data_IF_635921437995
#
_entry.id   IF_635921437995
#
_cell.length_a   1.000
_cell.length_b   1.000
_cell.length_c   1.000
_cell.angle_alpha   90.00
_cell.angle_beta   90.00
_cell.angle_gamma   90.00
#
_symmetry.space_group_name_H-M   'P 1'
#
loop_
_entity.id
_entity.type
_entity.pdbx_description
1 polymer ?
#
# COMPACT_ATOMS: atom_id res chain seq x y z
N UNK A 1 -9.38 42.87 27.24
CA UNK A 1 -10.27 41.74 27.02
C UNK A 1 -11.62 42.44 26.19
N UNK A 2 -11.92 41.74 25.18
CA UNK A 2 -12.85 41.89 24.28
C UNK A 2 -13.80 40.55 24.45
N UNK A 3 -15.11 40.86 24.93
CA UNK A 3 -15.90 39.78 25.25
C UNK A 3 -16.15 38.39 24.18
N UNK A 4 -15.23 38.47 23.27
CA UNK A 4 -15.22 37.34 22.36
C UNK A 4 -14.03 36.82 23.12
N UNK A 5 -12.34 37.13 23.49
CA UNK A 5 -11.21 37.07 24.12
C UNK A 5 -12.00 36.20 25.46
N UNK A 6 -12.68 36.49 26.03
CA UNK A 6 -12.96 36.44 27.83
C UNK A 6 -13.92 34.92 26.91
N UNK A 7 -14.41 34.71 26.13
CA UNK A 7 -15.55 33.54 25.70
C UNK A 7 -14.36 32.48 25.04
N UNK A 8 -13.29 32.67 24.74
CA UNK A 8 -12.16 31.70 23.67
C UNK A 8 -11.40 31.09 24.76
N UNK A 9 -11.67 31.98 26.04
CA UNK A 9 -10.48 31.51 27.15
C UNK A 9 -11.13 30.69 28.07
N UNK A 10 -12.64 30.83 28.44
CA UNK A 10 -13.15 30.02 28.72
C UNK A 10 -13.79 28.26 27.90
N UNK A 11 -13.88 28.37 26.33
CA UNK A 11 -13.66 27.50 26.06
C UNK A 11 -12.16 26.41 25.75
N UNK A 12 -11.27 27.04 25.86
CA UNK A 12 -9.61 26.93 26.06
C UNK A 12 -9.75 25.75 27.28
N UNK A 13 -9.89 26.49 28.81
CA UNK A 13 -10.08 26.44 30.31
C UNK A 13 -11.13 24.86 30.32
N UNK A 14 -12.04 24.49 29.23
CA UNK A 14 -12.80 23.54 29.25
C UNK A 14 -12.09 22.27 28.69
N UNK A 15 -11.96 22.73 27.55
CA UNK A 15 -10.68 21.69 26.60
C UNK A 15 -9.77 21.29 27.59
N UNK A 16 -8.74 22.25 28.27
CA UNK A 16 -7.72 21.79 29.13
C UNK A 16 -8.09 20.70 29.90
N UNK A 17 -9.44 21.03 30.67
CA UNK A 17 -9.93 20.16 31.71
C UNK A 17 -10.67 18.68 31.48
N UNK A 18 -10.79 18.85 29.55
CA UNK A 18 -11.45 17.35 29.29
C UNK A 18 -10.00 16.24 28.78
N UNK A 19 -8.76 17.38 28.42
CA UNK A 19 -7.80 16.56 28.40
C UNK A 19 -7.19 15.79 29.61
N UNK A 20 -7.61 16.16 30.86
CA UNK A 20 -7.39 15.61 32.28
C UNK A 20 -8.02 14.34 32.81
N UNK A 21 -9.05 13.62 31.57
CA UNK A 21 -9.75 11.96 32.03
C UNK A 21 -8.81 11.10 31.43
N UNK A 22 -7.61 11.31 30.78
CA UNK A 22 -6.66 10.20 31.30
C UNK A 22 -6.89 9.33 29.87
N UNK A 23 -7.32 9.56 29.07
CA UNK A 23 -8.38 8.70 27.94
C UNK A 23 -7.02 8.14 26.91
N UNK A 24 -7.10 7.40 26.11
CA UNK A 24 -6.06 7.74 25.40
C UNK A 24 -5.68 8.55 24.04
N UNK A 25 -7.04 9.57 23.59
CA UNK A 25 -7.12 10.56 22.95
C UNK A 25 -5.97 11.82 23.89
N UNK A 26 -5.90 11.38 25.05
CA UNK A 26 -5.34 12.84 25.83
C UNK A 26 -4.09 12.74 26.52
N UNK A 27 -3.44 12.03 25.17
CA UNK A 27 -1.98 12.36 25.13
C UNK A 27 -1.02 13.21 24.77
N UNK A 28 -0.27 14.21 25.68
CA UNK A 28 0.10 15.48 25.05
C UNK A 28 1.32 15.64 24.54
N UNK A 29 2.16 14.39 25.20
CA UNK A 29 3.96 14.56 24.40
C UNK A 29 3.84 14.09 23.09
N UNK A 30 4.45 14.82 22.28
CA UNK A 30 4.28 14.93 20.80
C UNK A 30 4.94 14.08 20.58
N UNK A 31 6.40 13.86 21.10
CA UNK A 31 7.83 12.96 21.22
C UNK A 31 7.37 11.83 22.04
N UNK A 32 6.40 11.01 21.92
CA UNK A 32 6.18 10.09 22.29
C UNK A 32 6.00 9.09 20.91
N UNK A 33 5.72 9.24 20.09
CA UNK A 33 5.40 9.02 18.65
C UNK A 33 6.62 9.27 17.62
N UNK A 34 6.19 8.31 16.48
CA UNK A 34 7.15 8.72 15.37
C UNK A 34 6.40 10.01 15.02
N UNK A 35 7.40 10.74 14.11
CA UNK A 35 7.09 11.93 13.57
C UNK A 35 6.82 11.29 12.30
N UNK A 36 5.22 11.48 11.77
CA UNK A 36 4.77 11.50 10.17
C UNK A 36 5.46 11.97 9.63
N UNK A 37 5.42 13.50 9.60
CA UNK A 37 5.85 13.74 8.29
C UNK A 37 7.84 13.96 7.92
N UNK A 38 8.39 13.76 8.74
CA UNK A 38 9.54 12.89 9.04
C UNK A 38 9.74 11.60 8.27
N UNK A 39 8.64 10.52 8.51
CA UNK A 39 8.67 9.20 8.08
C UNK A 39 8.20 9.83 6.17
N UNK A 40 7.47 10.75 6.37
CA UNK A 40 7.22 10.91 4.71
C UNK A 40 8.34 11.12 3.67
N UNK A 41 8.93 12.30 4.45
CA UNK A 41 10.26 12.84 3.87
C UNK A 41 11.61 11.63 3.58
N UNK A 42 11.51 10.70 4.42
CA UNK A 42 12.40 9.60 4.18
C UNK A 42 12.21 8.81 3.35
N UNK A 43 10.38 8.71 2.70
CA UNK A 43 10.13 7.89 2.03
C UNK A 43 10.54 8.52 0.82
N UNK A 44 10.34 9.86 -0.02
CA UNK A 44 10.35 10.58 -0.85
C UNK A 44 12.22 10.60 -1.06
N UNK A 45 13.24 10.63 -0.10
CA UNK A 45 14.53 10.50 -0.23
C UNK A 45 14.77 8.49 -0.48
N UNK A 46 14.21 8.13 -0.02
CA UNK A 46 14.06 6.60 -0.18
C UNK A 46 14.11 6.25 -1.89
N UNK A 47 13.18 6.85 -2.09
CA UNK A 47 12.81 6.13 -3.37
C UNK A 47 14.06 7.07 -4.50
N UNK A 48 14.46 8.46 -4.17
CA UNK A 48 15.89 8.46 -5.16
C UNK A 48 17.16 7.57 -4.54
N UNK A 49 17.31 7.01 -3.87
CA UNK A 49 18.17 6.04 -3.35
C UNK A 49 17.73 4.83 -4.62
N UNK A 50 16.50 4.23 -4.74
CA UNK A 50 15.49 3.17 -5.10
C UNK A 50 16.12 3.37 -6.85
N UNK A 51 15.32 4.80 -6.93
CA UNK A 51 15.26 5.31 -8.32
C UNK A 51 16.44 6.43 -8.61
N UNK A 52 17.24 6.14 -9.03
CA UNK A 52 18.97 7.30 -8.74
C UNK A 52 18.59 8.39 -10.12
N UNK A 53 17.46 8.14 -10.74
CA UNK A 53 17.65 9.13 -12.28
C UNK A 53 15.88 10.13 -11.78
N UNK A 54 14.78 9.51 -11.04
CA UNK A 54 13.61 9.86 -10.93
C UNK A 54 13.38 11.01 -10.30
N UNK A 55 14.35 11.77 -9.67
CA UNK A 55 14.48 13.41 -8.86
C UNK A 55 15.26 13.73 -9.38
N UNK A 56 15.18 15.44 -9.64
CA UNK A 56 16.09 16.55 -10.19
C UNK A 56 16.02 17.32 -8.55
N UNK A 57 17.58 17.04 -7.95
CA UNK A 57 17.58 17.61 -6.88
C UNK A 57 18.15 19.51 -7.76
N UNK A 58 17.35 20.09 -6.92
CA UNK A 58 17.67 21.87 -7.56
C UNK A 58 19.13 22.19 -7.17
N UNK A 59 19.72 21.79 -6.36
CA UNK A 59 21.02 21.76 -5.81
C UNK A 59 22.45 21.37 -6.71
N UNK A 60 22.01 20.42 -6.52
CA UNK A 60 23.62 19.21 -7.43
C UNK A 60 23.38 18.96 -8.63
N UNK A 61 24.49 18.99 -9.52
CA UNK A 61 24.47 19.05 -10.80
C UNK A 61 25.48 17.21 -10.29
N UNK A 62 24.92 16.41 -11.13
CA UNK A 62 25.54 15.07 -11.18
C UNK A 62 26.79 14.55 -10.91
N UNK A 63 27.83 15.66 -11.21
CA UNK A 63 29.53 15.64 -10.72
C UNK A 63 29.97 14.72 -9.94
N UNK A 64 28.89 14.23 -8.90
CA UNK A 64 29.48 13.23 -7.88
C UNK A 64 28.56 12.06 -7.06
N UNK A 65 28.26 11.55 -7.87
CA UNK A 65 27.35 10.39 -7.83
C UNK A 65 27.43 10.11 -5.77
N UNK A 66 28.62 9.82 -5.66
CA UNK A 66 29.26 9.12 -4.62
C UNK A 66 28.43 10.40 -3.17
N UNK A 67 29.11 11.17 -3.97
CA UNK A 67 28.76 12.62 -2.53
C UNK A 67 27.29 12.30 -2.33
N UNK A 68 26.74 12.71 -3.24
CA UNK A 68 24.84 12.96 -3.27
C UNK A 68 24.65 11.94 -2.98
N UNK A 69 25.26 10.64 -2.96
CA UNK A 69 24.31 9.34 -2.54
C UNK A 69 24.76 9.53 -0.86
N UNK A 70 26.23 9.42 -0.29
CA UNK A 70 26.31 9.77 0.79
C UNK A 70 25.44 10.59 1.59
N UNK A 71 25.36 11.41 1.25
CA UNK A 71 24.82 13.14 2.20
C UNK A 71 23.02 12.36 2.07
N UNK A 72 21.82 11.75 0.98
CA UNK A 72 20.51 10.98 1.14
C UNK A 72 21.04 9.90 1.64
N UNK A 73 22.10 8.95 2.12
CA UNK A 73 21.93 7.64 3.15
C UNK A 73 21.90 8.28 4.50
N UNK A 74 23.25 9.28 5.15
CA UNK A 74 23.26 9.93 6.12
C UNK A 74 22.43 10.17 6.50
N UNK A 75 21.20 11.51 6.22
CA UNK A 75 20.22 12.02 6.48
C UNK A 75 19.14 10.65 6.74
N UNK A 76 19.05 9.88 5.54
CA UNK A 76 17.83 8.84 6.08
C UNK A 76 18.13 7.93 7.26
N UNK A 77 19.31 8.01 7.58
CA UNK A 77 20.09 7.38 8.80
C UNK A 77 19.83 7.54 9.78
N UNK A 78 20.19 9.24 10.03
CA UNK A 78 20.16 9.54 10.92
C UNK A 78 18.46 10.34 11.57
N UNK A 79 17.65 10.32 10.66
CA UNK A 79 16.07 10.52 11.07
C UNK A 79 15.86 8.92 11.51
N UNK A 80 15.61 8.17 10.67
CA UNK A 80 15.71 6.58 10.71
C UNK A 80 15.62 6.07 12.51
N UNK A 81 16.92 6.45 12.17
CA UNK A 81 17.59 6.15 13.66
C UNK A 81 16.98 6.59 14.71
N UNK A 82 16.53 7.95 14.76
CA UNK A 82 15.71 8.83 15.26
C UNK A 82 14.40 8.36 15.42
N UNK A 83 13.42 8.08 14.64
CA UNK A 83 12.31 7.54 14.58
C UNK A 83 11.95 6.35 15.39
N UNK A 84 13.17 5.12 14.89
CA UNK A 84 13.04 4.00 15.20
C UNK A 84 13.48 3.88 17.03
N UNK A 85 14.29 4.94 17.23
CA UNK A 85 14.54 5.19 18.54
C UNK A 85 13.30 5.68 19.47
N UNK A 86 12.47 6.72 19.09
CA UNK A 86 11.31 7.02 19.79
C UNK A 86 10.54 5.79 19.73
N UNK A 87 10.61 5.30 18.68
CA UNK A 87 9.14 3.98 18.70
C UNK A 87 9.87 2.87 19.41
N UNK A 88 10.82 2.67 20.25
CA UNK A 88 10.82 1.31 20.64
C UNK A 88 11.31 2.01 22.57
N UNK A 89 11.22 3.23 22.41
CA UNK A 89 11.31 3.76 23.81
C UNK A 89 9.70 3.43 24.60
N UNK A 90 9.07 2.99 23.94
CA UNK A 90 7.89 2.45 24.94
C UNK A 90 8.14 1.22 25.55
N UNK A 91 9.22 0.09 25.00
CA UNK A 91 9.52 -1.32 25.82
C UNK A 91 11.05 -1.42 26.15
N UNK A 92 11.67 0.23 26.24
CA UNK A 92 13.30 -0.34 26.62
C UNK A 92 13.75 1.21 26.86
N UNK A 93 14.55 0.84 27.80
CA UNK A 93 15.71 2.25 28.16
C UNK A 93 16.25 3.16 27.00
N UNK A 94 16.09 4.66 27.04
CA UNK A 94 16.76 5.31 26.35
C UNK A 94 17.76 4.75 25.38
N UNK A 95 19.09 4.09 25.78
CA UNK A 95 20.47 3.60 25.77
C UNK A 95 20.28 2.45 24.96
N UNK A 96 19.51 1.84 25.94
CA UNK A 96 18.83 0.22 24.46
C UNK A 96 18.12 0.45 23.43
N UNK A 97 16.96 1.14 23.45
CA UNK A 97 16.36 1.98 21.98
C UNK A 97 17.50 2.24 21.12
N UNK A 98 18.41 3.32 21.62
CA UNK A 98 19.20 3.63 20.69
C UNK A 98 20.12 3.13 20.16
N UNK A 99 20.74 1.97 20.32
CA UNK A 99 21.56 1.11 20.29
C UNK A 99 21.21 -0.28 19.52
N UNK A 100 19.76 -0.37 19.93
CA UNK A 100 19.23 -1.63 18.70
C UNK A 100 18.65 -0.72 17.73
N UNK A 101 17.98 0.45 17.83
CA UNK A 101 17.40 1.60 16.28
C UNK A 101 18.84 1.36 15.51
N UNK A 102 20.05 2.00 15.73
CA UNK A 102 21.25 1.79 14.85
C UNK A 102 21.77 0.31 14.02
N UNK A 103 21.20 -0.49 14.96
CA UNK A 103 21.74 -1.52 14.18
C UNK A 103 20.53 -2.17 13.41
N UNK A 104 19.13 -1.93 13.43
CA UNK A 104 18.45 -2.01 12.63
C UNK A 104 18.32 -1.23 11.39
N UNK A 105 18.29 0.18 11.43
CA UNK A 105 18.92 1.09 10.59
C UNK A 105 19.88 0.37 9.22
N UNK A 106 20.85 0.29 10.85
CA UNK A 106 22.50 -0.55 9.26
C UNK A 106 21.50 -1.81 8.50
N UNK A 107 21.15 -2.56 9.25
CA UNK A 107 20.52 -3.75 8.49
C UNK A 107 19.49 -3.35 7.72
N UNK A 108 18.54 -2.52 7.86
CA UNK A 108 18.05 -1.78 6.51
C UNK A 108 18.72 -1.07 5.44
N UNK A 109 19.53 -0.29 5.39
CA UNK A 109 20.31 0.13 4.27
C UNK A 109 20.97 -1.23 3.73
N UNK A 110 21.47 -2.18 4.50
CA UNK A 110 21.98 -3.21 3.98
C UNK A 110 21.13 -4.01 3.14
N UNK A 111 19.64 -4.01 3.31
CA UNK A 111 19.09 -4.93 2.66
C UNK A 111 18.51 -3.95 1.30
N UNK A 112 19.36 -2.69 0.91
CA UNK A 112 17.98 -1.34 -0.12
C UNK A 112 18.96 -1.87 -1.44
N UNK A 113 20.11 -2.65 -1.88
CA UNK A 113 20.27 -3.38 -2.76
C UNK A 113 19.35 -4.48 -3.24
N UNK A 114 19.08 -5.53 -2.74
CA UNK A 114 18.18 -6.38 -2.57
C UNK A 114 16.74 -5.93 -3.40
N UNK A 115 16.21 -4.97 -2.03
CA UNK A 115 14.85 -4.61 -2.58
C UNK A 115 14.93 -3.44 -4.22
N UNK A 116 16.44 -3.18 -4.39
CA UNK A 116 16.33 -2.32 -5.87
C UNK A 116 15.85 -3.82 -6.79
N UNK A 117 16.85 -4.68 -6.75
CA UNK A 117 16.47 -6.20 -7.45
C UNK A 117 15.30 -6.18 -7.78
N UNK A 118 14.12 -6.53 -6.61
CA UNK A 118 13.07 -6.52 -6.69
C UNK A 118 12.28 -5.96 -7.37
N UNK A 119 12.49 -4.75 -6.50
CA UNK A 119 11.83 -3.46 -7.75
C UNK A 119 12.11 -3.18 -9.34
N UNK A 120 13.48 -3.46 -9.67
CA UNK A 120 13.51 -3.82 -10.81
C UNK A 120 12.66 -4.78 -11.83
N UNK A 121 12.69 -6.22 -11.42
CA UNK A 121 11.22 -6.90 -11.59
C UNK A 121 9.86 -6.66 -11.23
N UNK A 122 9.49 -5.56 -10.71
CA UNK A 122 8.04 -4.78 -10.94
C UNK A 122 7.83 -4.30 -11.96
N UNK A 123 8.80 -2.88 -12.34
CA UNK A 123 9.01 -2.42 -13.38
C UNK A 123 8.80 -3.02 -14.57
N UNK A 124 9.68 -4.36 -14.66
CA UNK A 124 9.53 -5.09 -15.78
C UNK A 124 7.81 -5.64 -16.23
N UNK A 125 7.57 -5.78 -15.01
CA UNK A 125 6.21 -6.28 -14.99
C UNK A 125 5.25 -5.18 -15.55
N UNK A 126 5.30 -4.23 -15.23
CA UNK A 126 4.99 -3.47 -15.55
C UNK A 126 4.69 -2.72 -16.89
N UNK A 127 5.87 -2.61 -17.13
CA UNK A 127 5.63 -2.22 -18.87
C UNK A 127 5.74 -3.74 -19.63
N UNK A 128 5.58 -4.64 -19.47
CA UNK A 128 5.15 -6.35 -19.99
C UNK A 128 3.36 -6.33 -19.44
N UNK A 129 3.01 -5.34 -18.60
CA UNK A 129 1.58 -5.84 -18.59
C UNK A 129 0.86 -4.62 -18.75
N UNK A 130 1.24 -3.35 -18.87
CA UNK A 130 0.49 -2.28 -19.87
C UNK A 130 1.13 -2.02 -21.05
N UNK A 131 0.11 -2.43 -22.03
CA UNK A 131 0.20 -2.08 -23.55
C UNK A 131 0.05 -0.01 -23.84
N UNK A 132 0.12 0.42 -22.91
CA UNK A 132 -0.13 2.13 -22.98
C UNK A 132 1.01 2.45 -22.23
N UNK A 133 1.94 1.59 -21.59
CA UNK A 133 3.46 2.54 -21.55
C UNK A 133 4.41 2.60 -22.40
N UNK A 134 4.46 3.67 -22.30
CA UNK A 134 5.57 4.20 -23.47
C UNK A 134 7.07 3.83 -23.01
N UNK A 135 7.38 3.68 -22.35
CA UNK A 135 8.51 3.41 -21.46
C UNK A 135 9.42 2.98 -20.04
N UNK A 136 9.93 2.28 -19.67
CA UNK A 136 9.82 2.24 -18.51
C UNK A 136 10.28 3.48 -17.49
N UNK A 137 11.03 4.59 -18.32
CA UNK A 137 10.84 5.68 -17.22
C UNK A 137 9.91 6.22 -16.81
N UNK A 138 8.52 6.16 -17.90
CA UNK A 138 7.56 6.71 -17.72
C UNK A 138 6.74 6.27 -16.17
N UNK A 139 6.71 4.63 -16.69
CA UNK A 139 6.49 3.84 -15.39
C UNK A 139 7.12 4.21 -13.83
N UNK A 140 8.08 4.54 -13.76
CA UNK A 140 8.86 4.96 -12.82
C UNK A 140 8.61 6.43 -12.27
N UNK A 141 7.89 6.93 -13.11
CA UNK A 141 7.98 8.38 -12.78
C UNK A 141 6.34 8.80 -12.28
N UNK A 142 5.38 8.23 -13.53
CA UNK A 142 3.93 8.35 -13.45
C UNK A 142 3.24 7.12 -12.59
N UNK A 143 3.72 6.22 -12.22
CA UNK A 143 2.50 4.94 -12.22
C UNK A 143 2.72 4.88 -10.76
N UNK A 144 0.96 5.24 -10.15
CA UNK A 144 0.80 4.85 -8.36
C UNK A 144 0.78 3.79 -7.84
N UNK A 145 1.11 2.42 -9.02
CA UNK A 145 0.93 1.17 -8.32
C UNK A 145 2.83 0.83 -8.70
N UNK A 146 3.31 1.59 -9.09
CA UNK A 146 4.63 1.15 -8.63
C UNK A 146 5.21 1.86 -7.74
N UNK A 147 4.71 3.12 -7.47
CA UNK A 147 4.97 3.90 -6.61
C UNK A 147 4.84 3.04 -4.95
N UNK A 148 3.22 2.51 -4.39
CA UNK A 148 2.39 1.43 -3.64
C UNK A 148 3.32 0.53 -3.39
N UNK A 149 3.97 -0.14 -4.58
CA UNK A 149 4.14 -1.43 -4.13
C UNK A 149 6.08 -1.32 -3.76
N UNK A 150 6.73 -0.46 -4.63
CA UNK A 150 7.93 0.17 -4.19
C UNK A 150 8.18 0.58 -2.62
N UNK A 151 7.41 1.14 -2.13
CA UNK A 151 7.01 1.46 -0.89
C UNK A 151 6.40 0.70 0.30
N UNK A 152 5.93 -0.62 -0.03
CA UNK A 152 5.55 -1.46 0.87
C UNK A 152 6.64 -2.25 0.81
N UNK A 153 8.06 -2.63 -0.31
CA UNK A 153 8.83 -3.73 0.13
C UNK A 153 10.03 -2.72 0.61
N UNK A 154 9.79 -1.48 1.15
CA UNK A 154 10.64 -0.48 1.76
C UNK A 154 10.25 -1.02 3.02
N UNK A 155 8.95 -0.77 3.45
CA UNK A 155 7.95 -1.05 4.82
C UNK A 155 8.31 -2.29 4.96
N UNK A 156 8.27 -3.46 3.97
CA UNK A 156 8.17 -4.98 4.31
C UNK A 156 9.64 -4.96 5.47
N UNK A 157 10.38 -4.72 4.61
CA UNK A 157 11.83 -4.95 5.53
C UNK A 157 12.02 -4.57 7.17
N UNK A 158 11.63 -3.08 7.30
CA UNK A 158 11.19 -2.42 8.33
C UNK A 158 10.51 -3.77 9.32
N UNK A 159 9.04 -4.05 8.46
CA UNK A 159 8.21 -4.91 9.82
C UNK A 159 9.15 -6.26 10.13
N UNK A 160 9.59 -6.68 8.85
CA UNK A 160 10.37 -7.60 9.26
C UNK A 160 11.55 -7.68 10.30
N UNK A 161 12.28 -6.89 10.22
CA UNK A 161 12.69 -6.18 11.39
C UNK A 161 12.51 -5.82 12.46
N UNK A 162 11.07 -5.97 12.84
CA UNK A 162 10.37 -6.08 14.28
C UNK A 162 10.34 -4.45 14.59
N UNK A 163 10.75 -3.55 13.74
CA UNK A 163 10.18 -2.26 14.17
C UNK A 163 9.16 -1.32 13.78
N UNK A 164 8.06 -0.76 15.16
CA UNK A 164 7.15 -0.91 15.27
C UNK A 164 6.75 0.91 14.46
N UNK A 165 5.66 0.78 14.26
CA UNK A 165 4.99 2.01 13.85
C UNK A 165 5.31 2.28 12.14
N UNK A 166 6.79 2.31 12.37
CA UNK A 166 7.18 3.04 11.16
C UNK A 166 6.75 2.38 10.00
N UNK A 167 7.03 0.93 9.32
CA UNK A 167 6.20 0.36 9.00
C UNK A 167 5.00 0.87 8.14
N UNK A 168 4.09 1.07 9.20
CA UNK A 168 2.56 1.64 9.14
C UNK A 168 2.27 2.48 8.58
N UNK A 169 3.07 3.55 9.40
CA UNK A 169 3.05 4.74 8.53
C UNK A 169 3.45 4.73 7.44
N UNK A 170 4.50 4.53 6.73
CA UNK A 170 5.08 4.03 5.44
C UNK A 170 3.87 3.67 4.41
N UNK A 171 3.02 2.57 4.96
CA UNK A 171 2.29 2.04 4.10
C UNK A 171 0.69 2.84 4.19
N UNK A 172 0.75 3.13 5.16
CA UNK A 172 -0.75 4.40 5.13
C UNK A 172 -0.40 5.71 4.43
N UNK A 173 0.83 6.00 4.43
CA UNK A 173 0.87 7.31 3.51
C UNK A 173 1.16 6.76 1.64
N UNK A 174 1.40 5.44 1.54
CA UNK A 174 1.17 4.99 0.31
C UNK A 174 -0.80 4.99 -0.18
N UNK A 175 -0.82 4.35 0.97
CA UNK A 175 -2.54 4.41 0.81
C UNK A 175 -3.56 5.46 0.55
N UNK A 176 -3.21 6.78 1.28
CA UNK A 176 -3.67 7.89 1.34
C UNK A 176 -3.23 8.64 -0.51
N UNK A 177 -1.84 8.93 -0.77
CA UNK A 177 -1.38 9.17 -2.00
C UNK A 177 -2.48 8.42 -3.22
N UNK A 178 -2.00 7.06 -3.01
CA UNK A 178 -2.60 6.31 -5.01
C UNK A 178 -4.18 5.45 -4.42
N UNK A 179 -4.74 5.60 -3.23
CA UNK A 179 -5.77 4.61 -3.27
C UNK A 179 -5.06 2.48 -2.87
N UNK A 180 -4.37 2.55 -2.78
CA UNK A 180 -3.57 1.20 -2.48
C UNK A 180 -3.25 1.15 -1.41
N UNK A 181 -4.05 0.18 -0.67
CA UNK A 181 -3.69 -0.51 0.76
C UNK A 181 -3.21 -1.80 0.91
N UNK A 182 -1.60 -2.05 1.02
CA UNK A 182 -0.73 -2.70 1.00
C UNK A 182 -0.18 -2.91 2.38
N UNK A 183 -0.75 -3.91 3.17
CA UNK A 183 -0.23 -4.41 4.71
C UNK A 183 1.37 -4.61 4.64
N UNK A 184 2.16 -3.46 5.70
CA UNK A 184 4.02 -3.84 5.54
C UNK A 184 4.14 -5.49 5.67
N UNK A 185 2.94 -6.23 6.17
CA UNK A 185 3.06 -7.89 6.76
C UNK A 185 2.61 -8.68 5.54
N UNK A 186 2.33 -8.05 4.39
CA UNK A 186 1.85 -9.58 3.40
C UNK A 186 3.66 -9.64 2.98
N UNK A 187 3.49 -10.37 2.19
CA UNK A 187 4.67 -11.55 1.52
C UNK A 187 4.04 -11.19 0.24
N UNK A 188 5.28 -10.41 -0.57
CA UNK A 188 4.92 -10.36 -2.08
C UNK A 188 5.98 -11.00 -2.91
N UNK A 189 5.89 -11.36 -3.81
CA UNK A 189 6.48 -12.21 -4.75
C UNK A 189 7.65 -10.93 -5.37
N UNK A 190 8.01 -11.84 -6.62
CA UNK A 190 8.68 -10.58 -7.84
C UNK A 190 7.47 -10.27 -9.02
N UNK A 191 8.54 -9.45 -9.50
CA UNK A 191 6.95 -9.04 -10.83
C UNK A 191 5.54 -8.80 -10.98
N UNK A 192 5.33 -8.42 -9.83
CA UNK A 192 4.36 -7.62 -8.78
C UNK A 192 3.40 -6.87 -9.96
N UNK A 193 2.43 -6.88 -10.40
CA UNK A 193 1.82 -6.21 -11.12
C UNK A 193 0.72 -5.48 -11.07
N UNK A 194 0.29 -3.94 -10.33
CA UNK A 194 -0.67 -2.88 -9.89
C UNK A 194 -1.16 -2.09 -11.22
N UNK A 195 -2.31 -2.78 -11.71
CA UNK A 195 -3.05 -1.93 -12.90
C UNK A 195 -4.24 -1.06 -11.92
N UNK A 196 -3.78 0.30 -12.42
CA UNK A 196 -5.09 1.27 -11.85
C UNK A 196 -4.57 1.54 -10.36
N UNK A 197 -5.31 0.23 -9.76
CA UNK A 197 -4.60 0.18 -8.90
C UNK A 197 -5.56 0.60 -7.20
N UNK A 198 -6.67 1.92 -7.74
CA UNK A 198 -7.09 2.23 -6.91
C UNK A 198 -7.93 1.54 -5.77
N UNK A 199 -8.18 1.41 -4.84
CA UNK A 199 -9.44 0.52 -3.90
C UNK A 199 -8.56 -0.71 -4.38
N UNK A 200 -7.57 -1.56 -4.01
CA UNK A 200 -6.86 -2.42 -3.47
C UNK A 200 -6.35 -2.43 -2.39
N UNK A 201 -7.03 -3.87 -1.94
CA UNK A 201 -6.47 -3.87 -0.16
C UNK A 201 -5.98 -5.46 -0.40
N UNK A 202 -4.77 -5.43 0.44
CA UNK A 202 -3.53 -6.57 0.72
C UNK A 202 -3.68 -6.37 2.07
N UNK A 203 -4.28 -7.35 2.52
CA UNK A 203 -4.08 -7.96 4.60
C UNK A 203 -3.09 -8.40 5.07
N UNK A 204 -2.87 -8.12 6.03
CA UNK A 204 -1.33 -8.32 6.66
C UNK A 204 -1.01 -9.82 6.51
N UNK A 205 -1.47 -11.23 6.57
CA UNK A 205 -1.29 -11.94 6.43
C UNK A 205 -1.39 -12.54 4.79
N UNK A 206 -1.23 -12.01 3.67
CA UNK A 206 -1.61 -12.43 2.60
C UNK A 206 -0.45 -12.66 2.04
N UNK A 207 -0.04 -13.52 1.09
CA UNK A 207 0.95 -14.34 0.36
C UNK A 207 1.05 -14.22 -1.06
N UNK A 208 1.59 -13.61 -2.05
CA UNK A 208 1.32 -13.42 -3.21
C UNK A 208 2.64 -14.10 -4.34
N UNK A 209 2.53 -15.09 -4.82
CA UNK A 209 3.61 -15.47 -5.30
C UNK A 209 4.44 -14.48 -6.79
N UNK A 210 5.05 -15.37 -7.52
CA UNK A 210 5.39 -14.51 -8.54
C UNK A 210 4.62 -14.02 -9.99
N UNK A 211 5.08 -13.07 -10.54
CA UNK A 211 4.27 -12.98 -11.72
C UNK A 211 2.45 -12.74 -11.68
N UNK A 212 1.92 -12.05 -10.62
CA UNK A 212 1.04 -11.73 -9.98
C UNK A 212 0.41 -10.42 -10.43
N UNK A 213 -1.12 -10.33 -11.55
CA UNK A 213 -1.55 -9.12 -11.65
C UNK A 213 -2.72 -8.86 -10.70
N UNK A 214 -2.94 -7.59 -10.32
CA UNK A 214 -3.74 -7.03 -9.83
C UNK A 214 -4.97 -5.80 -10.17
N UNK A 215 -5.67 -5.68 -10.26
CA UNK A 215 -6.20 -4.99 -11.19
C UNK A 215 -7.25 -3.60 -9.73
N UNK A 216 -7.54 -2.78 -10.52
CA UNK A 216 -8.32 -1.97 -9.32
C UNK A 216 -9.29 -2.66 -8.69
N UNK A 217 -9.57 -1.94 -7.32
CA UNK A 217 -10.60 -2.95 -6.25
C UNK A 217 -10.87 -4.20 -6.07
N UNK A 218 -9.43 -5.00 -6.28
CA UNK A 218 -9.02 -6.14 -5.52
C UNK A 218 -9.02 -5.81 -4.21
N UNK A 219 -10.02 -6.83 -3.50
CA UNK A 219 -9.45 -7.07 -1.86
C UNK A 219 -9.09 -8.61 -1.57
N UNK A 220 -8.03 -8.70 -1.50
CA UNK A 220 -7.24 -9.73 -0.36
C UNK A 220 -7.39 -9.90 0.94
N UNK A 221 -8.82 -10.20 2.21
CA UNK A 221 -9.06 -9.66 2.50
C UNK A 221 -9.38 -11.15 3.79
N UNK A 222 -9.59 -10.77 5.22
CA UNK A 222 -10.07 -11.82 6.14
C UNK A 222 -11.82 -12.36 5.82
N UNK A 223 -12.08 -13.56 5.95
CA UNK A 223 -13.28 -13.70 5.99
C UNK A 223 -14.08 -13.22 7.13
N UNK A 224 -13.51 -13.15 8.19
CA UNK A 224 -14.04 -12.38 9.15
C UNK A 224 -12.88 -11.44 10.49
N UNK A 225 -13.87 -10.48 11.00
CA UNK A 225 -12.71 -9.91 12.20
C UNK A 225 -13.26 -10.11 13.09
N UNK A 226 -14.69 -10.79 13.52
CA UNK A 226 -14.52 -10.55 14.67
C UNK A 226 -14.57 -11.19 15.75
N UNK A 227 -13.39 -11.63 15.94
CA UNK A 227 -12.32 -12.06 16.92
C UNK A 227 -11.31 -10.53 17.19
N UNK A 228 -11.30 -9.71 16.72
CA UNK A 228 -10.46 -8.81 16.86
C UNK A 228 -8.81 -8.93 17.20
N UNK A 229 -8.53 -8.50 18.46
CA UNK A 229 -7.01 -8.59 19.28
C UNK A 229 -6.77 -10.03 19.17
N UNK A 230 -7.79 -11.42 18.93
CA UNK A 230 -7.40 -12.25 19.28
C UNK A 230 -7.00 -13.02 17.90
N UNK A 231 -7.22 -12.18 16.62
CA UNK A 231 -6.34 -12.75 15.23
C UNK A 231 -5.02 -12.61 15.14
N UNK A 232 -4.50 -11.54 15.85
CA UNK A 232 -3.16 -11.03 15.83
C UNK A 232 -2.15 -11.83 15.67
N UNK A 233 -1.24 -12.09 14.67
CA UNK A 233 -0.22 -13.07 14.32
C UNK A 233 -0.86 -14.31 13.18
N UNK A 234 -2.24 -14.75 13.41
CA UNK A 234 -2.72 -15.73 13.00
C UNK A 234 -3.31 -15.84 11.21
N UNK A 235 -2.71 -16.31 10.18
CA UNK A 235 -3.01 -16.83 8.88
C UNK A 235 -4.70 -16.09 8.78
N UNK A 236 -5.27 -14.94 8.07
CA UNK A 236 -6.44 -14.78 7.59
C UNK A 236 -6.67 -14.32 6.41
N UNK A 237 -5.44 -14.05 5.77
CA UNK A 237 -5.67 -13.83 4.30
C UNK A 237 -5.15 -15.27 3.55
N UNK A 238 -6.07 -14.97 2.18
CA UNK A 238 -5.62 -15.81 0.81
C UNK A 238 -4.13 -15.72 0.54
N UNK A 239 -3.64 -16.91 0.12
CA UNK A 239 -2.42 -16.93 -0.64
C UNK A 239 -3.20 -17.33 -2.32
N UNK A 240 -1.74 -16.06 -3.02
CA UNK A 240 -2.27 -16.23 -4.46
C UNK A 240 -1.15 -16.88 -4.76
N UNK A 241 -0.64 -17.99 -5.76
CA UNK A 241 0.24 -19.02 -6.38
C UNK A 241 0.54 -17.76 -7.28
N UNK A 242 1.63 -18.26 -8.39
CA UNK A 242 2.40 -17.55 -9.38
C UNK A 242 1.12 -17.31 -10.45
N UNK A 243 1.61 -16.79 -11.26
CA UNK A 243 0.99 -16.39 -12.56
C UNK A 243 -0.39 -16.38 -12.64
N UNK A 244 -0.92 -15.52 -11.51
CA UNK A 244 -2.74 -15.71 -11.44
C UNK A 244 -2.74 -13.90 -11.43
N UNK A 245 -4.05 -13.99 -12.50
CA UNK A 245 -3.96 -12.82 -12.90
C UNK A 245 -5.61 -12.47 -11.66
N UNK A 246 -5.78 -11.25 -11.18
CA UNK A 246 -7.15 -11.00 -10.73
C UNK A 246 -7.51 -9.67 -11.27
N UNK A 247 -8.50 -9.88 -12.01
CA UNK A 247 -9.41 -8.78 -12.57
C UNK A 247 -10.70 -7.74 -11.48
N UNK A 248 -10.79 -6.43 -11.92
CA UNK A 248 -11.06 -5.36 -10.94
C UNK A 248 -12.15 -6.03 -10.47
N UNK A 249 -12.06 -5.50 -8.80
CA UNK A 249 -13.77 -5.87 -7.58
C UNK A 249 -13.56 -7.03 -7.60
N UNK A 250 -12.33 -7.74 -7.68
CA UNK A 250 -12.53 -9.33 -7.36
C UNK A 250 -12.36 -9.25 -5.67
N UNK A 251 -13.29 -10.03 -4.86
CA UNK A 251 -13.27 -10.07 -3.38
C UNK A 251 -12.53 -11.71 -3.39
N UNK A 252 -11.29 -12.08 -2.74
CA UNK A 252 -11.13 -13.14 -2.11
C UNK A 252 -10.35 -13.09 -0.69
N UNK A 253 -11.06 -13.76 -0.02
CA UNK A 253 -11.28 -14.05 1.43
C UNK A 253 -11.00 -15.11 2.33
N UNK A 254 -10.00 -15.09 3.37
CA UNK A 254 -9.89 -16.17 4.09
C UNK A 254 -8.71 -16.56 4.19
N UNK A 255 -8.27 -17.12 4.80
CA UNK A 255 -6.37 -17.59 5.09
C UNK A 255 -6.17 -18.92 4.80
N UNK A 256 -7.47 -19.78 5.05
CA UNK A 256 -7.28 -20.77 4.45
C UNK A 256 -7.50 -20.89 2.46
N UNK A 257 -7.81 -19.76 2.14
CA UNK A 257 -7.90 -19.48 1.10
C UNK A 257 -7.17 -20.14 -0.20
N UNK A 258 -6.96 -20.15 -1.04
CA UNK A 258 -5.71 -20.89 -1.82
C UNK A 258 -5.91 -20.61 -3.24
N UNK A 259 -5.75 -19.33 -4.09
CA UNK A 259 -5.45 -19.22 -5.65
C UNK A 259 -4.43 -19.71 -6.40
N UNK A 260 -4.65 -21.19 -6.74
CA UNK A 260 -3.95 -21.93 -7.24
C UNK A 260 -3.02 -21.17 -8.83
N UNK A 261 -1.64 -21.34 -9.39
CA UNK A 261 -0.99 -20.96 -9.86
C UNK A 261 -1.85 -20.91 -11.30
N UNK A 262 -1.26 -20.00 -12.51
CA UNK A 262 -2.07 -20.26 -13.63
C UNK A 262 -3.05 -19.68 -13.78
N UNK A 263 -4.01 -18.94 -12.62
CA UNK A 263 -5.23 -19.48 -12.72
C UNK A 263 -5.70 -17.66 -12.55
N UNK A 264 -7.15 -17.61 -13.61
CA UNK A 264 -7.47 -15.95 -14.00
C UNK A 264 -9.03 -15.72 -13.21
N UNK A 265 -8.84 -14.92 -12.31
CA UNK A 265 -10.21 -14.28 -11.44
C UNK A 265 -10.65 -13.54 -12.25
N UNK A 266 -11.56 -13.51 -12.62
CA UNK A 266 -12.63 -12.62 -13.49
C UNK A 266 -12.87 -11.50 -12.44
N UNK A 267 -13.96 -10.31 -12.74
CA UNK A 267 -14.18 -9.04 -12.07
C UNK A 267 -15.09 -9.75 -11.69
N UNK A 268 -15.57 -8.81 -10.32
CA UNK A 268 -16.26 -8.88 -9.41
C UNK A 268 -16.86 -9.97 -8.96
N UNK A 269 -15.98 -10.77 -8.56
CA UNK A 269 -15.82 -12.67 -8.39
C UNK A 269 -15.68 -12.26 -6.83
N UNK A 270 -16.42 -13.08 -6.04
CA UNK A 270 -16.69 -13.26 -4.81
C UNK A 270 -16.18 -14.72 -4.32
N UNK A 271 -15.15 -14.93 -3.78
CA UNK A 271 -14.30 -16.02 -3.59
C UNK A 271 -13.84 -16.27 -1.57
N UNK A 272 -14.22 -17.53 -0.93
CA UNK A 272 -14.34 -18.14 0.38
C UNK A 272 -13.05 -19.42 0.25
N UNK A 273 -12.98 -19.79 -0.85
CA UNK A 273 -12.83 -21.40 -1.01
C UNK A 273 -11.67 -21.47 -1.88
N UNK A 274 -10.57 -22.48 -2.05
CA UNK A 274 -9.70 -22.58 -2.90
C UNK A 274 -9.81 -22.89 -4.17
N UNK A 275 -9.02 -21.96 -5.04
CA UNK A 275 -9.34 -22.70 -6.97
C UNK A 275 -8.24 -22.95 -6.78
N UNK A 276 -8.34 -24.19 -7.51
CA UNK A 276 -7.42 -25.10 -8.15
C UNK A 276 -6.40 -24.20 -9.38
N UNK A 277 -5.24 -25.04 -8.98
CA UNK A 277 -4.36 -24.51 -10.23
C UNK A 277 -4.69 -24.35 -12.01
N UNK A 278 -4.42 -23.58 -13.07
CA UNK A 278 -4.97 -23.55 -13.94
C UNK A 278 -6.48 -23.48 -14.86
N UNK A 279 -7.10 -22.39 -13.15
CA UNK A 279 -8.28 -22.14 -13.71
C UNK A 279 -8.77 -20.68 -14.02
N UNK A 280 -10.00 -20.76 -14.76
CA UNK A 280 -10.77 -19.36 -14.94
C UNK A 280 -11.62 -19.31 -14.43
N UNK A 281 -12.08 -18.37 -13.19
CA UNK A 281 -12.80 -18.66 -12.36
C UNK A 281 -14.11 -16.94 -13.03
N UNK A 282 -15.02 -16.86 -13.82
CA UNK A 282 -16.15 -15.79 -14.02
C UNK A 282 -17.49 -16.06 -13.29
N UNK A 283 -17.94 -15.18 -13.61
CA UNK A 283 -19.51 -14.62 -12.93
C UNK A 283 -20.10 -14.76 -13.91
N UNK A 284 -21.12 -16.28 -13.71
CA UNK A 284 -22.06 -16.79 -14.99
C UNK A 284 -23.32 -15.84 -15.47
N UNK A 285 -23.00 -15.23 -16.68
CA UNK A 285 -24.48 -13.93 -16.54
C UNK A 285 -24.94 -13.55 -15.58
N UNK A 286 -24.63 -12.05 -15.55
CA UNK A 286 -25.30 -11.06 -14.89
C UNK A 286 -26.97 -11.17 -16.18
N UNK A 287 -27.62 -11.30 -15.55
CA UNK A 287 -28.97 -10.57 -15.80
C UNK A 287 -29.69 -9.00 -16.02
N UNK A 288 -29.15 -8.49 -16.86
CA UNK A 288 -29.31 -7.06 -17.38
C UNK A 288 -30.59 -6.70 -17.01
N UNK A 289 -31.48 -6.19 -16.66
CA UNK A 289 -33.01 -5.59 -16.79
C UNK A 289 -33.09 -4.25 -17.35
N UNK A 290 -33.59 -4.04 -18.58
CA UNK A 290 -34.02 -2.91 -19.32
C UNK A 290 -35.21 -2.28 -18.98
N UNK A 291 -35.18 -1.48 -18.25
CA UNK A 291 -36.58 -0.57 -18.50
C UNK A 291 -35.79 0.34 -18.73
N UNK A 292 -37.34 0.84 -19.83
CA UNK A 292 -37.48 2.00 -20.58
C UNK A 292 -37.76 3.28 -19.98
N UNK A 293 -37.10 4.41 -19.71
CA UNK A 293 -37.21 5.44 -19.48
C UNK A 293 -37.95 6.03 -20.71
N UNK A 294 -39.40 6.15 -19.25
CA UNK A 294 -40.77 7.66 -20.35
C UNK A 294 -39.92 8.99 -20.83
N UNK A 295 -39.28 8.61 -22.06
CA UNK A 295 -38.73 10.05 -22.89
C UNK A 295 -40.04 10.73 -23.75
N UNK A 296 -40.83 11.96 -22.65
CA UNK A 296 -41.73 12.95 -23.21
C UNK A 296 -41.78 13.53 -24.59
N UNK A 297 -41.49 12.45 -25.66
CA UNK A 297 -41.69 13.10 -27.10
C UNK A 297 -41.07 11.96 -27.55
N UNK A 298 -41.78 12.16 -28.58
CA UNK A 298 -42.20 10.50 -29.96
C UNK A 298 -40.79 10.23 -30.30
N UNK A 299 -40.09 9.75 -29.61
CA UNK A 299 -38.81 9.17 -30.32
C UNK A 299 -38.99 8.12 -31.16
N UNK A 300 -39.64 8.22 -32.20
CA UNK A 300 -39.98 6.75 -33.40
C UNK A 300 -38.43 6.53 -33.78
N UNK A 301 -37.48 7.29 -33.45
CA UNK A 301 -36.11 7.07 -34.24
C UNK A 301 -35.32 6.62 -33.17
N UNK A 302 -35.50 5.63 -31.82
CA UNK A 302 -34.70 5.56 -31.55
C UNK A 302 -34.34 3.73 -31.44
N UNK A 303 -33.21 3.15 -31.92
CA UNK A 303 -32.96 1.96 -32.51
C UNK A 303 -33.49 0.87 -30.91
N UNK A 304 -34.47 0.45 -31.46
CA UNK A 304 -34.22 -1.09 -30.59
C UNK A 304 -32.76 -1.31 -30.25
N UNK A 305 -32.32 -1.40 -29.15
CA UNK A 305 -31.02 -2.05 -28.84
C UNK A 305 -31.46 -3.57 -29.19
N UNK A 306 -30.52 -4.17 -30.44
CA UNK A 306 -30.85 -5.27 -30.83
C UNK A 306 -29.88 -6.11 -30.23
N UNK A 307 -29.57 -7.35 -29.49
CA UNK A 307 -29.42 -7.76 -28.59
C UNK A 307 -27.36 -8.32 -28.91
N UNK A 308 -26.65 -7.36 -28.50
CA UNK A 308 -25.26 -7.15 -29.00
C UNK A 308 -24.58 -8.74 -29.12
N UNK A 309 -25.28 -10.06 -28.93
CA UNK A 309 -23.99 -11.07 -28.62
C UNK A 309 -24.79 -12.00 -29.95
N UNK A 310 -25.85 -12.13 -30.71
CA UNK A 310 -26.01 -12.83 -31.52
C UNK A 310 -25.08 -13.25 -32.99
N UNK A 311 -24.25 -12.88 -32.63
CA UNK A 311 -22.94 -13.09 -33.62
C UNK A 311 -21.31 -13.30 -34.02
N UNK A 312 -21.06 -14.04 -32.38
CA UNK A 312 -19.97 -14.62 -32.31
C UNK A 312 -20.15 -16.29 -31.74
N UNK A 313 -20.31 -17.43 -32.77
CA UNK A 313 -20.07 -19.09 -32.92
C UNK A 313 -18.71 -18.86 -32.66
#
# INVERSE_FOLDING_TARGET
MTPIEKEIEGIVDGILEDYRHGRDIDKLDPFQHPDKAVVIDMIGKLLRIVYPGSSRDKAYRIYNTKHNLSMLIEDVMYNLNKQITIALRVDMTEREAQETAQELSLQFFRAIPGIRAVAQTDVEAFYDGDPAAFSTDEIIFCYPGLFAITVYRLAHVLYMLKVPMLPRIMTEHAHSVTGIDINPGATIGRYFFIDHGTGIVVGETTVIGDHVKVYQGVTLGALTTRGGQSLRGKKRHPTIEDNVTIYAGASILGGGTVIGRDSVIGSNVFITHSIPPCTTVSVKSQELQFKPRNCEGNCASCPKPEPFWEGQK
#
